data_IF_655753588330
#
_entry.id   IF_655753588330
#
_cell.length_a   1.000
_cell.length_b   1.000
_cell.length_c   1.000
_cell.angle_alpha   90.00
_cell.angle_beta   90.00
_cell.angle_gamma   90.00
#
_symmetry.space_group_name_H-M   'P 1'
#
loop_
_entity.id
_entity.type
_entity.pdbx_description
1 polymer ?
#
# COMPACT_ATOMS: atom_id res chain seq x y z
N UNK A 1 -20.60 2.08 -19.92
CA UNK A 1 -20.44 3.18 -18.64
C UNK A 1 -21.41 4.71 -18.44
N UNK A 2 -22.15 4.68 -17.20
CA UNK A 2 -22.74 6.07 -17.78
C UNK A 2 -21.57 7.29 -17.68
N UNK A 3 -22.14 8.73 -17.74
CA UNK A 3 -20.95 9.63 -17.65
C UNK A 3 -20.00 9.83 -16.46
N UNK A 4 -20.77 9.43 -15.02
CA UNK A 4 -20.34 9.61 -13.70
C UNK A 4 -19.46 8.65 -13.55
N UNK A 5 -19.51 6.72 -13.97
CA UNK A 5 -19.07 5.94 -13.99
C UNK A 5 -17.36 5.98 -14.82
N UNK A 6 -17.73 6.84 -15.79
CA UNK A 6 -16.26 7.04 -16.91
C UNK A 6 -15.17 8.10 -16.38
N UNK A 7 -16.04 9.47 -15.67
CA UNK A 7 -15.30 10.15 -15.04
C UNK A 7 -14.74 9.46 -14.00
N UNK A 8 -14.79 8.50 -12.64
CA UNK A 8 -14.85 7.96 -11.70
C UNK A 8 -13.57 7.32 -12.23
N UNK A 9 -13.67 6.93 -13.20
CA UNK A 9 -12.84 5.78 -13.93
C UNK A 9 -11.45 6.48 -14.33
N UNK A 10 -11.57 7.37 -14.27
CA UNK A 10 -10.49 8.71 -15.02
C UNK A 10 -9.50 8.91 -13.55
N UNK A 11 -10.58 9.30 -12.50
CA UNK A 11 -9.54 9.56 -11.66
C UNK A 11 -9.04 8.24 -10.53
N UNK A 12 -9.71 7.17 -11.04
CA UNK A 12 -9.15 6.06 -10.61
C UNK A 12 -7.46 5.71 -11.46
N UNK A 13 -7.77 5.87 -12.39
CA UNK A 13 -6.26 5.96 -13.76
C UNK A 13 -5.90 6.79 -13.60
N UNK A 14 -6.23 8.03 -12.77
CA UNK A 14 -5.20 9.15 -12.44
C UNK A 14 -4.13 8.26 -11.07
N UNK A 15 -4.91 8.25 -10.47
CA UNK A 15 -4.25 7.74 -9.27
C UNK A 15 -3.18 6.52 -9.30
N UNK A 16 -3.81 5.82 -10.57
CA UNK A 16 -3.16 4.51 -10.43
C UNK A 16 -1.87 4.82 -11.64
N UNK A 17 -1.62 5.74 -12.07
CA UNK A 17 -0.90 5.94 -13.26
C UNK A 17 0.43 6.55 -12.25
N UNK A 18 0.05 7.71 -11.26
CA UNK A 18 0.79 8.69 -10.55
C UNK A 18 1.93 7.28 -9.51
N UNK A 19 1.25 6.38 -8.93
CA UNK A 19 1.64 5.16 -8.16
C UNK A 19 2.42 4.25 -9.16
N UNK A 20 2.32 3.55 -10.38
CA UNK A 20 3.15 3.14 -10.99
C UNK A 20 4.58 3.86 -11.70
N UNK A 21 4.38 5.12 -11.73
CA UNK A 21 5.37 5.90 -11.89
C UNK A 21 6.68 6.14 -10.65
N UNK A 22 5.80 6.31 -9.41
CA UNK A 22 6.44 7.02 -8.33
C UNK A 22 6.99 5.51 -7.49
N UNK A 23 6.42 4.32 -7.75
CA UNK A 23 6.69 3.29 -6.98
C UNK A 23 8.39 2.22 -7.38
N UNK A 24 8.25 2.11 -8.38
CA UNK A 24 9.73 1.63 -9.02
C UNK A 24 10.85 2.92 -9.34
N UNK A 25 10.84 4.39 -9.35
CA UNK A 25 11.65 4.99 -9.48
C UNK A 25 11.80 5.95 -8.66
N UNK A 26 10.87 6.61 -7.99
CA UNK A 26 11.48 7.38 -6.90
C UNK A 26 12.21 7.14 -6.12
N UNK A 27 12.60 5.98 -5.57
CA UNK A 27 13.47 5.54 -4.73
C UNK A 27 15.02 6.02 -5.54
N UNK A 28 15.35 5.86 -6.37
CA UNK A 28 15.95 5.85 -7.61
C UNK A 28 16.75 7.33 -8.16
N UNK A 29 15.34 8.01 -8.08
CA UNK A 29 15.75 9.70 -8.95
C UNK A 29 16.49 10.33 -7.31
N UNK A 30 15.97 9.63 -6.01
CA UNK A 30 16.32 10.39 -4.71
C UNK A 30 18.11 10.43 -4.84
N UNK A 31 18.16 8.80 -5.40
CA UNK A 31 19.74 8.79 -5.41
C UNK A 31 20.34 9.35 -6.71
N UNK A 32 19.86 9.73 -7.67
CA UNK A 32 20.29 10.38 -8.67
C UNK A 32 20.84 11.84 -8.26
N UNK A 33 19.47 12.20 -7.17
CA UNK A 33 19.99 13.63 -6.86
C UNK A 33 20.91 13.81 -5.62
N UNK A 34 21.67 12.79 -5.11
CA UNK A 34 22.97 12.60 -4.36
C UNK A 34 22.28 12.54 -2.85
N UNK A 35 21.33 12.15 -2.79
CA UNK A 35 21.09 11.21 -1.18
C UNK A 35 21.55 9.98 -1.31
N UNK A 36 21.99 9.81 0.10
CA UNK A 36 22.50 8.90 0.48
C UNK A 36 21.80 7.59 0.67
N UNK A 37 21.35 6.19 0.70
CA UNK A 37 20.36 5.33 0.62
C UNK A 37 19.95 5.07 2.14
N UNK A 38 20.94 5.97 3.42
CA UNK A 38 19.53 6.06 4.52
C UNK A 38 19.53 7.42 4.51
N UNK A 39 19.68 8.59 3.89
CA UNK A 39 18.43 9.38 3.58
C UNK A 39 17.33 9.06 3.30
N UNK A 40 17.85 8.36 2.16
CA UNK A 40 16.39 7.45 1.34
C UNK A 40 15.38 6.98 1.61
N UNK A 41 15.80 6.40 2.49
CA UNK A 41 15.24 5.40 3.66
C UNK A 41 14.58 6.28 4.82
N UNK A 42 15.22 6.84 5.13
CA UNK A 42 14.91 8.03 6.25
C UNK A 42 13.27 8.84 5.99
N UNK A 43 13.64 9.52 4.50
CA UNK A 43 12.65 10.30 3.41
C UNK A 43 11.56 9.69 3.52
N UNK A 44 11.16 8.36 2.76
CA UNK A 44 10.73 7.59 2.94
C UNK A 44 9.52 7.03 3.75
N UNK A 45 10.51 6.88 4.89
CA UNK A 45 10.15 6.31 6.04
C UNK A 45 8.87 7.51 6.59
N UNK A 46 9.29 8.22 6.48
CA UNK A 46 9.07 9.93 6.88
C UNK A 46 7.58 9.94 6.82
N UNK A 47 7.39 9.76 5.54
CA UNK A 47 6.37 10.25 4.70
C UNK A 47 5.45 8.87 4.93
N UNK A 48 5.85 7.33 5.29
CA UNK A 48 4.31 6.13 5.27
C UNK A 48 4.12 6.90 6.78
N UNK A 49 5.02 6.75 7.87
CA UNK A 49 4.76 7.29 8.73
C UNK A 49 3.85 8.40 9.25
N UNK A 50 4.42 9.23 8.58
CA UNK A 50 3.12 10.80 8.87
C UNK A 50 2.03 10.28 7.81
N UNK A 51 1.88 9.51 7.20
CA UNK A 51 0.64 8.88 6.71
C UNK A 51 -0.39 8.66 7.57
N UNK A 52 0.20 8.06 8.19
CA UNK A 52 -0.59 7.13 9.01
C UNK A 52 -1.35 7.94 10.20
N UNK A 53 -0.87 9.30 10.21
CA UNK A 53 -2.11 10.21 11.28
C UNK A 53 -2.79 11.26 10.15
N UNK A 54 -2.02 11.25 9.33
CA UNK A 54 -2.21 12.28 8.12
C UNK A 54 -3.57 12.22 7.26
N UNK A 55 -3.49 11.14 7.06
CA UNK A 55 -4.72 10.21 5.90
C UNK A 55 -6.21 9.80 7.30
N UNK A 56 -6.07 9.58 8.32
CA UNK A 56 -7.20 9.65 8.65
C UNK A 56 -8.07 11.02 9.62
N UNK A 57 -6.81 11.99 9.64
CA UNK A 57 -7.65 13.28 10.27
C UNK A 57 -8.17 14.14 8.70
N UNK A 58 -7.51 14.06 7.49
CA UNK A 58 -8.17 14.43 5.86
C UNK A 58 -9.31 13.73 6.61
N UNK A 59 -9.40 12.47 6.14
CA UNK A 59 -10.93 11.81 6.40
C UNK A 59 -11.88 12.29 7.49
N UNK A 60 -11.86 12.74 8.34
CA UNK A 60 -12.33 12.99 9.23
C UNK A 60 -12.36 15.18 8.99
N UNK A 61 -12.14 15.74 8.21
CA UNK A 61 -11.78 17.26 8.23
C UNK A 61 -12.71 16.96 6.76
N UNK A 62 -12.60 15.88 5.75
CA UNK A 62 -13.40 16.34 5.08
C UNK A 62 -14.76 16.16 5.18
N UNK A 63 -15.16 15.10 6.17
CA UNK A 63 -16.41 14.41 6.90
C UNK A 63 -17.57 15.49 7.35
N UNK A 64 -16.12 16.47 8.34
CA UNK A 64 -16.80 17.64 9.00
C UNK A 64 -17.19 18.90 8.17
N UNK A 65 -17.29 18.84 6.97
CA UNK A 65 -16.89 19.60 6.50
C UNK A 65 -18.02 19.24 4.83
N UNK A 66 -17.99 17.97 5.02
CA UNK A 66 -18.88 17.38 4.13
C UNK A 66 -18.43 17.43 2.98
N UNK A 67 -17.22 17.79 2.64
CA UNK A 67 -16.44 18.02 1.15
C UNK A 67 -15.44 17.37 1.13
N UNK A 68 -15.73 15.98 0.87
CA UNK A 68 -14.64 14.89 0.69
C UNK A 68 -13.59 15.30 -1.02
N UNK A 69 -14.28 16.06 -2.07
CA UNK A 69 -13.88 16.32 -2.94
C UNK A 69 -13.13 17.46 -2.75
N UNK A 70 -13.15 18.28 -2.31
CA UNK A 70 -12.53 19.67 -1.79
C UNK A 70 -11.23 18.98 -1.20
N UNK A 71 -11.85 17.89 -0.10
CA UNK A 71 -10.05 17.44 0.95
C UNK A 71 -9.43 17.16 0.02
N UNK A 72 -9.89 16.38 -1.46
CA UNK A 72 -8.99 15.77 -2.24
C UNK A 72 -8.22 16.76 -2.80
N UNK A 73 -8.90 17.23 -3.81
CA UNK A 73 -8.41 18.91 -4.47
C UNK A 73 -7.23 19.36 -3.67
N UNK A 74 -6.97 19.50 -2.61
CA UNK A 74 -6.36 20.61 -1.62
C UNK A 74 -5.19 19.61 -1.08
N UNK A 75 -5.13 18.34 -1.17
CA UNK A 75 -4.33 17.16 -1.01
C UNK A 75 -3.44 17.28 -2.47
N UNK A 76 -3.94 17.16 -3.30
CA UNK A 76 -3.63 16.75 -5.00
C UNK A 76 -3.20 18.09 -5.46
N UNK A 77 -3.14 19.31 -4.52
CA UNK A 77 -2.76 20.47 -5.08
C UNK A 77 -1.51 20.19 -4.49
N UNK A 78 -1.46 20.06 -2.75
CA UNK A 78 -0.14 20.16 -2.15
C UNK A 78 1.10 19.42 -2.62
N UNK A 79 0.11 17.54 -3.40
CA UNK A 79 1.23 16.97 -3.92
C UNK A 79 2.10 17.64 -4.98
N UNK A 80 0.73 18.23 -5.66
CA UNK A 80 1.43 19.13 -6.86
C UNK A 80 2.40 19.72 -6.66
N UNK A 81 2.63 20.99 -5.57
CA UNK A 81 3.56 22.14 -5.60
C UNK A 81 4.77 20.96 -4.89
N UNK A 82 4.59 20.24 -4.23
CA UNK A 82 5.82 19.32 -3.97
C UNK A 82 6.52 19.13 -4.17
N UNK A 83 5.96 17.86 -5.71
CA UNK A 83 6.61 17.07 -6.49
C UNK A 83 7.13 18.20 -7.46
N UNK A 84 5.92 19.42 -8.12
CA UNK A 84 6.93 20.79 -8.59
C UNK A 84 8.08 21.38 -8.25
N UNK A 85 8.07 21.27 -6.60
CA UNK A 85 9.34 21.93 -6.17
C UNK A 85 10.51 21.43 -6.24
N UNK A 86 10.43 19.62 -6.36
CA UNK A 86 11.82 18.87 -6.45
C UNK A 86 12.34 19.18 -8.06
N UNK A 87 11.95 19.87 -8.49
CA UNK A 87 12.26 19.94 -10.00
C UNK A 87 13.30 20.98 -9.87
N UNK A 88 13.47 22.19 -9.20
CA UNK A 88 14.45 22.80 -8.62
C UNK A 88 15.26 22.97 -7.17
N UNK A 89 14.94 22.03 -6.45
CA UNK A 89 15.29 21.27 -5.13
C UNK A 89 16.71 21.40 -5.43
N UNK A 90 17.97 22.04 -5.22
CA UNK A 90 18.93 21.10 -4.69
C UNK A 90 19.55 20.86 -3.46
N UNK A 91 18.87 21.51 -2.77
CA UNK A 91 19.42 21.45 -1.15
C UNK A 91 18.68 20.03 -0.63
N UNK A 92 19.36 19.41 0.57
CA UNK A 92 18.84 18.48 0.60
C UNK A 92 17.31 18.12 1.70
N UNK A 93 17.20 19.71 2.58
CA UNK A 93 16.34 20.09 3.57
C UNK A 93 15.02 19.69 2.40
N UNK A 94 15.46 20.97 1.29
CA UNK A 94 13.75 21.22 0.63
C UNK A 94 13.79 20.26 -0.12
N UNK A 95 14.59 18.97 -0.67
CA UNK A 95 13.99 17.66 -1.19
C UNK A 95 13.06 17.30 -0.29
N UNK A 96 13.65 16.81 1.39
CA UNK A 96 13.09 16.26 2.21
C UNK A 96 11.86 17.05 2.65
N UNK A 97 11.66 17.78 2.59
CA UNK A 97 10.41 18.82 3.40
C UNK A 97 9.12 18.71 1.90
N UNK A 98 9.98 18.68 0.26
CA UNK A 98 8.81 18.58 -0.62
C UNK A 98 8.67 17.44 -0.58
N UNK A 99 9.33 16.14 -0.49
CA UNK A 99 9.16 14.91 -1.14
C UNK A 99 8.43 14.36 -0.07
N UNK A 100 8.39 14.57 1.48
CA UNK A 100 7.30 14.08 2.43
C UNK A 100 6.08 14.78 2.33
N UNK A 101 5.73 16.23 2.32
CA UNK A 101 4.67 16.83 1.73
C UNK A 101 3.70 16.43 0.96
N UNK A 102 4.24 15.71 -0.76
CA UNK A 102 4.03 15.08 -2.10
C UNK A 102 3.78 13.97 -1.75
N UNK A 103 4.12 13.03 -0.93
CA UNK A 103 4.43 11.52 -0.57
C UNK A 103 2.81 11.95 0.43
N UNK A 104 2.87 11.98 1.42
CA UNK A 104 1.97 12.26 2.46
C UNK A 104 0.63 12.44 1.93
N UNK A 105 0.46 13.75 1.08
CA UNK A 105 -0.77 14.36 0.80
C UNK A 105 -0.74 13.94 -0.76
N UNK A 106 -1.26 12.74 -1.35
CA UNK A 106 -0.84 11.61 -2.37
C UNK A 106 -1.40 10.68 -1.60
N UNK A 107 -1.00 10.36 -0.63
CA UNK A 107 -1.48 9.06 0.00
C UNK A 107 -2.76 8.85 1.10
N UNK A 108 -3.05 10.14 1.63
CA UNK A 108 -4.18 10.90 2.01
C UNK A 108 -5.22 11.03 1.16
N UNK A 109 -4.83 10.93 -0.54
CA UNK A 109 -6.38 11.18 -1.26
C UNK A 109 -6.70 9.28 -1.31
N UNK A 110 -5.82 8.73 -1.10
CA UNK A 110 -6.53 6.81 -1.62
C UNK A 110 -7.70 6.82 -1.08
N UNK A 111 -7.83 6.57 0.79
CA UNK A 111 -8.99 6.21 1.29
C UNK A 111 -9.79 6.80 0.77
N UNK A 112 -9.97 8.39 0.66
CA UNK A 112 -10.82 9.88 0.19
C UNK A 112 -11.38 9.00 -0.92
N UNK A 113 -10.73 9.03 -2.24
CA UNK A 113 -10.96 8.18 -3.59
C UNK A 113 -11.94 6.98 -3.25
N UNK A 114 -11.37 6.14 -2.51
CA UNK A 114 -12.44 4.91 -2.39
C UNK A 114 -13.42 4.66 -1.73
N UNK A 115 -13.40 5.61 -0.80
CA UNK A 115 -14.78 5.96 -0.40
C UNK A 115 -15.67 6.50 -1.12
N UNK A 116 -15.45 7.82 -1.92
CA UNK A 116 -16.00 8.65 -2.67
C UNK A 116 -16.58 7.12 -3.92
N UNK A 117 -15.67 6.76 -4.30
CA UNK A 117 -16.17 5.45 -5.31
C UNK A 117 -16.93 4.37 -4.97
N UNK A 118 -17.47 3.97 -3.56
CA UNK A 118 -17.96 3.35 -3.43
C UNK A 118 -19.20 3.46 -2.83
N UNK A 119 -19.10 4.62 -2.86
CA UNK A 119 -20.57 5.92 -2.19
C UNK A 119 -21.36 6.07 -3.74
N UNK A 120 -20.04 7.07 -5.11
CA UNK A 120 -20.61 7.00 -6.00
C UNK A 120 -21.43 5.79 -7.21
N UNK A 121 -20.81 5.04 -6.82
CA UNK A 121 -21.41 3.34 -7.31
C UNK A 121 -22.56 3.34 -6.54
N UNK A 122 -22.78 2.86 -5.40
CA UNK A 122 -24.35 2.94 -4.82
C UNK A 122 -25.53 3.74 -5.51
N UNK A 123 -25.09 5.35 -5.60
CA UNK A 123 -25.85 6.20 -5.96
C UNK A 123 -26.31 6.18 -7.29
N UNK A 124 -25.69 6.21 -8.35
CA UNK A 124 -25.67 5.85 -9.65
C UNK A 124 -25.51 4.47 -9.90
N UNK A 125 -25.98 3.27 -9.29
CA UNK A 125 -25.84 2.14 -9.20
C UNK A 125 -25.31 1.80 -10.88
N UNK A 126 -24.21 1.69 -10.24
CA UNK A 126 -22.98 0.66 -11.36
C UNK A 126 -22.20 0.18 -10.51
N UNK A 127 -21.10 -0.94 -11.27
CA UNK A 127 -20.13 -1.80 -10.27
C UNK A 127 -19.06 -0.71 -9.97
N UNK A 128 -18.53 -0.86 -9.09
CA UNK A 128 -17.67 -0.25 -8.65
C UNK A 128 -16.60 -0.81 -9.01
N UNK A 129 -16.46 -2.70 -9.30
CA UNK A 129 -15.59 -3.09 -9.68
C UNK A 129 -14.53 -3.08 -10.97
N UNK A 130 -15.55 -2.63 -11.77
CA UNK A 130 -15.49 -2.01 -13.05
C UNK A 130 -15.05 -1.16 -13.54
N UNK A 131 -14.93 -0.11 -12.57
CA UNK A 131 -14.29 1.28 -12.01
C UNK A 131 -13.00 1.33 -11.51
N UNK A 132 -12.84 0.68 -10.52
CA UNK A 132 -11.33 0.13 -9.83
C UNK A 132 -10.51 -0.03 -10.53
N UNK A 133 -10.75 -1.20 -11.51
CA UNK A 133 -9.87 -2.23 -12.20
C UNK A 133 -8.89 -0.86 -13.23
N UNK A 134 -9.35 -0.11 -13.68
CA UNK A 134 -8.68 0.90 -14.18
C UNK A 134 -7.36 1.28 -13.60
N UNK A 135 -7.51 2.20 -12.10
CA UNK A 135 -6.35 2.01 -11.14
C UNK A 135 -5.27 0.80 -11.20
N UNK A 136 -5.52 -0.50 -11.12
CA UNK A 136 -4.23 -1.54 -11.64
C UNK A 136 -3.82 -1.61 -12.72
N UNK A 137 -4.76 -1.21 -13.98
CA UNK A 137 -4.10 -1.26 -15.62
C UNK A 137 -3.35 -0.06 -15.46
N UNK A 138 -3.68 1.29 -14.83
CA UNK A 138 -2.95 2.33 -15.43
C UNK A 138 -2.04 2.17 -13.90
N UNK A 139 -2.03 1.64 -13.41
CA UNK A 139 -0.44 1.54 -12.39
C UNK A 139 0.39 0.88 -13.29
N UNK A 140 0.26 -0.18 -13.63
CA UNK A 140 1.22 -1.65 -14.51
C UNK A 140 1.30 -0.26 -15.96
N UNK A 141 0.30 0.16 -16.64
CA UNK A 141 1.06 1.62 -17.68
C UNK A 141 1.86 2.50 -17.05
N UNK A 142 1.86 2.62 -15.93
CA UNK A 142 2.78 4.12 -15.37
C UNK A 142 3.96 3.26 -14.77
N UNK A 143 4.04 1.94 -14.76
CA UNK A 143 5.74 1.42 -14.56
C UNK A 143 6.71 1.30 -16.15
N UNK A 144 5.61 1.56 -16.61
CA UNK A 144 6.26 1.03 -18.10
C UNK A 144 6.54 2.42 -18.67
N UNK A 145 5.58 3.14 -19.06
CA UNK A 145 5.76 4.54 -19.49
C UNK A 145 6.80 5.23 -18.64
N UNK A 146 6.83 5.23 -17.40
CA UNK A 146 8.20 5.98 -16.70
C UNK A 146 9.42 4.72 -16.93
N UNK A 147 9.42 3.76 -16.84
CA UNK A 147 10.36 2.88 -17.07
C UNK A 147 11.17 3.22 -18.82
N UNK A 148 10.30 3.43 -19.53
CA UNK A 148 10.59 3.83 -21.30
C UNK A 148 11.17 5.18 -21.17
N UNK A 149 10.73 6.21 -20.28
CA UNK A 149 10.50 7.31 -19.90
C UNK A 149 12.46 7.72 -19.46
N UNK A 150 12.32 6.59 -18.53
CA UNK A 150 14.00 7.02 -17.64
C UNK A 150 14.65 6.35 -18.82
N UNK A 151 14.47 4.98 -19.50
CA UNK A 151 15.71 4.78 -20.25
C UNK A 151 15.88 5.89 -21.40
N UNK A 152 14.78 6.69 -21.63
CA UNK A 152 15.43 7.85 -23.17
C UNK A 152 16.23 8.72 -22.86
N UNK A 153 15.48 9.69 -21.69
CA UNK A 153 15.57 10.61 -20.82
C UNK A 153 16.52 10.70 -19.60
N UNK A 154 16.42 10.17 -18.58
CA UNK A 154 17.54 9.68 -17.78
C UNK A 154 16.45 10.09 -16.16
N UNK A 155 16.71 9.81 -15.35
CA UNK A 155 16.01 9.52 -14.05
C UNK A 155 15.81 11.43 -13.75
N UNK A 156 15.98 12.02 -14.38
CA UNK A 156 15.39 13.77 -14.16
C UNK A 156 14.21 13.82 -14.81
N UNK A 157 13.17 13.09 -15.76
CA UNK A 157 12.18 13.60 -16.31
C UNK A 157 11.55 13.17 -15.67
N UNK A 158 11.56 12.36 -14.00
CA UNK A 158 10.55 11.46 -13.23
C UNK A 158 9.82 12.77 -12.32
N UNK A 159 10.45 13.68 -11.54
CA UNK A 159 9.60 14.81 -11.26
C UNK A 159 8.65 15.93 -11.85
N UNK A 160 9.57 15.92 -13.31
CA UNK A 160 8.06 16.92 -13.81
C UNK A 160 6.73 16.02 -14.66
N UNK A 161 7.13 14.44 -15.01
CA UNK A 161 6.67 13.71 -15.13
C UNK A 161 4.94 13.40 -13.93
N UNK A 162 5.36 13.55 -12.77
CA UNK A 162 4.74 13.05 -11.45
C UNK A 162 3.94 14.12 -11.23
N UNK A 163 4.45 15.82 -11.19
CA UNK A 163 4.29 16.63 -11.82
C UNK A 163 2.99 17.10 -12.82
N UNK A 164 2.92 16.15 -13.60
CA UNK A 164 2.51 16.53 -15.04
C UNK A 164 0.99 16.03 -14.82
N UNK A 165 1.41 14.51 -14.16
CA UNK A 165 0.29 13.16 -13.54
C UNK A 165 -0.72 13.76 -12.55
N UNK A 166 -0.03 15.09 -11.83
CA UNK A 166 -1.24 15.29 -10.61
C UNK A 166 -1.94 16.53 -11.51
N UNK A 167 -1.32 17.06 -12.29
CA UNK A 167 -2.20 17.95 -12.72
C UNK A 167 -3.67 17.32 -13.43
N UNK A 168 -3.14 16.61 -13.71
CA UNK A 168 -4.66 15.19 -14.25
C UNK A 168 -5.05 14.67 -13.39
N UNK A 169 -4.65 14.55 -12.47
CA UNK A 169 -5.09 14.07 -11.08
C UNK A 169 -6.33 14.80 -10.39
N UNK A 170 -6.07 16.46 -10.73
CA UNK A 170 -6.76 17.46 -9.86
C UNK A 170 -7.70 17.72 -10.89
N UNK A 171 -7.50 17.44 -12.11
CA UNK A 171 -8.90 17.69 -13.04
C UNK A 171 -9.45 16.39 -13.30
N UNK A 172 -9.45 15.23 -12.74
CA UNK A 172 -9.80 14.12 -12.59
C UNK A 172 -10.95 14.20 -11.52
N UNK A 173 -10.64 14.80 -10.18
CA UNK A 173 -11.02 14.99 -8.98
C UNK A 173 -11.99 15.84 -9.50
N UNK A 174 -11.38 16.87 -9.72
CA UNK A 174 -12.60 18.42 -10.12
C UNK A 174 -14.17 17.94 -10.88
N UNK A 175 -13.81 17.13 -12.20
CA UNK A 175 -14.99 16.57 -13.07
C UNK A 175 -15.41 15.67 -12.38
N UNK A 176 -14.97 14.84 -10.75
CA UNK A 176 -16.31 14.01 -10.07
C UNK A 176 -17.52 15.04 -9.69
N UNK A 177 -18.50 14.69 -9.75
CA UNK A 177 -19.73 15.27 -9.17
C UNK A 177 -19.72 15.37 -7.61
N UNK A 178 -20.15 16.49 -6.87
CA UNK A 178 -19.82 16.11 -5.28
C UNK A 178 -20.93 15.24 -4.78
N UNK A 179 -20.23 13.92 -4.21
CA UNK A 179 -21.03 12.86 -3.36
C UNK A 179 -22.33 13.20 -2.32
N UNK A 180 -23.67 12.99 -2.16
CA UNK A 180 -24.30 13.42 -1.40
C UNK A 180 -24.12 13.56 -0.38
N UNK A 181 -24.78 14.34 0.35
CA UNK A 181 -23.92 14.86 1.78
C UNK A 181 -24.57 13.29 2.84
N UNK A 182 -23.17 13.96 3.58
CA UNK A 182 -23.31 12.57 4.69
C UNK A 182 -24.08 13.21 5.73
N UNK A 183 -25.21 12.23 6.39
CA UNK A 183 -25.97 13.18 6.91
C UNK A 183 -26.35 12.40 8.47
N UNK A 184 -25.30 11.10 8.89
CA UNK A 184 -24.60 11.00 9.91
C UNK A 184 -23.45 11.76 10.69
N UNK A 185 -23.91 12.84 11.09
CA UNK A 185 -23.50 14.25 11.52
C UNK A 185 -23.15 13.63 12.72
N UNK A 186 -22.54 12.87 13.69
CA UNK A 186 -21.94 12.33 15.24
C UNK A 186 -20.99 13.60 15.83
N UNK A 187 -21.10 13.19 16.75
CA UNK A 187 -20.14 14.16 17.58
C UNK A 187 -18.36 13.03 17.51
N UNK A 188 -17.53 14.14 16.73
CA UNK A 188 -16.31 13.03 16.24
C UNK A 188 -15.37 12.87 17.96
N UNK A 189 -15.12 13.38 18.70
CA UNK A 189 -15.05 12.93 19.75
C UNK A 189 -15.91 12.23 20.34
N UNK A 190 -17.18 11.64 20.36
CA UNK A 190 -17.40 10.60 20.87
C UNK A 190 -17.18 9.56 20.05
N UNK A 191 -16.98 9.12 18.49
CA UNK A 191 -16.81 8.54 17.31
C UNK A 191 -14.80 8.22 18.03
N UNK A 192 -14.17 9.72 18.39
CA UNK A 192 -12.88 8.87 17.90
C UNK A 192 -12.49 8.24 19.36
N UNK A 193 -13.41 8.75 20.75
CA UNK A 193 -13.42 7.52 21.98
C UNK A 193 -13.63 5.96 21.33
N UNK A 194 -15.08 5.78 21.09
CA UNK A 194 -15.83 4.84 21.08
C UNK A 194 -14.41 4.01 19.74
N UNK A 195 -13.88 4.39 18.70
CA UNK A 195 -12.69 3.89 18.00
C UNK A 195 -11.66 2.69 19.07
N UNK A 196 -10.94 4.35 20.02
CA UNK A 196 -10.18 3.62 20.90
C UNK A 196 -10.45 2.67 21.69
N UNK A 197 -11.63 2.69 22.42
CA UNK A 197 -12.16 1.70 23.21
C UNK A 197 -12.79 0.79 22.72
N UNK A 198 -13.19 0.33 20.90
CA UNK A 198 -13.04 -0.80 20.08
C UNK A 198 -11.52 -1.19 19.91
N UNK A 199 -10.68 -0.52 19.53
CA UNK A 199 -9.64 -0.57 19.27
C UNK A 199 -8.56 -1.52 20.62
N UNK A 200 -8.95 -1.09 21.65
CA UNK A 200 -8.53 -1.26 23.25
C UNK A 200 -8.85 -2.95 23.54
N UNK A 201 -10.16 -3.13 22.53
CA UNK A 201 -10.62 -4.50 22.75
C UNK A 201 -10.14 -5.98 22.33
N UNK A 202 -9.61 -5.16 20.74
CA UNK A 202 -9.14 -5.67 20.22
C UNK A 202 -8.02 -6.35 20.21
N UNK A 203 -6.89 -5.10 20.72
CA UNK A 203 -5.46 -5.77 20.90
C UNK A 203 -5.49 -6.35 22.34
N UNK A 204 -6.62 -6.70 23.34
CA UNK A 204 -6.45 -7.31 24.25
C UNK A 204 -6.57 -9.28 24.02
N UNK A 205 -6.84 -9.54 22.95
CA UNK A 205 -6.59 -10.89 22.34
C UNK A 205 -5.91 -11.06 21.91
N UNK A 206 -5.47 -12.25 22.55
CA UNK A 206 -3.93 -12.70 22.04
C UNK A 206 -3.80 -12.88 20.65
N UNK A 207 -4.82 -13.60 20.20
CA UNK A 207 -4.96 -14.24 18.43
C UNK A 207 -4.84 -12.90 18.14
N UNK A 208 -6.12 -12.66 18.13
CA UNK A 208 -5.71 -11.12 16.79
C UNK A 208 -4.42 -10.53 16.87
N UNK A 209 -3.78 -10.12 18.62
CA UNK A 209 -2.62 -9.50 18.41
C UNK A 209 -0.87 -10.67 17.51
N UNK A 210 -1.68 -11.89 17.27
CA UNK A 210 -0.83 -13.06 16.78
C UNK A 210 -0.88 -12.28 15.07
N UNK A 211 -1.96 -12.47 14.98
CA UNK A 211 -2.34 -11.92 13.64
C UNK A 211 -2.19 -10.97 13.12
N UNK A 212 -2.47 -9.99 13.95
CA UNK A 212 -1.71 -8.75 13.30
C UNK A 212 -0.52 -8.67 13.61
N UNK A 213 0.48 -8.81 14.35
CA UNK A 213 2.35 -8.86 14.21
C UNK A 213 2.63 -10.29 12.66
N UNK A 214 1.56 -10.80 12.61
CA UNK A 214 1.82 -12.14 11.91
C UNK A 214 1.90 -11.28 10.24
N UNK A 215 0.48 -10.86 10.16
CA UNK A 215 0.37 -9.99 8.87
C UNK A 215 0.46 -8.79 8.72
N UNK A 216 1.53 -8.06 9.44
CA UNK A 216 2.02 -6.08 9.31
C UNK A 216 3.45 -6.68 8.93
N UNK A 217 4.21 -8.04 9.60
CA UNK A 217 5.79 -8.53 9.19
C UNK A 217 5.44 -8.61 7.32
N UNK A 218 4.21 -9.66 7.59
CA UNK A 218 4.44 -9.83 6.05
C UNK A 218 4.23 -8.86 5.10
N UNK A 219 3.51 -8.11 4.79
CA UNK A 219 3.30 -6.74 4.44
C UNK A 219 4.49 -5.87 4.14
N UNK A 220 5.02 -5.53 5.70
CA UNK A 220 6.08 -4.93 6.08
C UNK A 220 7.27 -5.17 5.29
N UNK A 221 7.51 -6.97 4.85
CA UNK A 221 8.58 -7.48 4.13
C UNK A 221 8.81 -6.99 2.56
N UNK A 222 7.91 -5.85 2.47
CA UNK A 222 8.30 -5.16 1.00
C UNK A 222 8.92 -4.31 0.82
N UNK A 223 9.31 -3.40 1.85
CA UNK A 223 9.56 -2.35 2.29
C UNK A 223 10.96 -1.78 1.85
N UNK A 224 11.72 -2.57 1.78
CA UNK A 224 13.29 -2.60 1.17
C UNK A 224 13.10 -2.69 -0.86
N UNK A 225 12.21 -3.57 -1.54
CA UNK A 225 11.88 -3.79 -2.76
C UNK A 225 10.94 -2.56 -3.13
N UNK A 226 10.02 -1.68 -2.29
CA UNK A 226 9.32 -0.13 -2.68
C UNK A 226 9.78 0.93 -2.20
N UNK A 227 10.81 0.64 -1.64
CA UNK A 227 11.69 2.20 -1.49
C UNK A 227 13.29 2.40 -2.53
N UNK A 228 13.99 1.05 -2.38
CA UNK A 228 15.47 1.06 -2.71
C UNK A 228 15.30 0.16 -3.99
N UNK A 229 14.54 -0.84 -4.11
CA UNK A 229 15.04 -1.98 -5.30
C UNK A 229 15.10 -1.57 -6.36
N UNK A 230 14.41 -0.22 -6.90
CA UNK A 230 14.76 0.28 -7.90
C UNK A 230 15.98 1.28 -7.87
N UNK A 231 16.52 1.72 -7.19
CA UNK A 231 17.79 2.53 -7.21
C UNK A 231 18.65 1.01 -7.38
N UNK A 232 18.26 0.08 -6.28
CA UNK A 232 19.49 -1.30 -6.21
C UNK A 232 19.32 -1.83 -7.85
N UNK A 233 18.57 -2.25 -8.80
CA UNK A 233 18.59 -2.63 -9.95
C UNK A 233 19.14 -1.69 -11.44
N UNK A 234 18.84 -0.30 -11.00
CA UNK A 234 19.93 0.54 -11.65
C UNK A 234 20.92 0.37 -11.21
N UNK A 235 21.62 0.35 -10.28
CA UNK A 235 23.07 -0.47 -9.80
C UNK A 235 23.90 -1.13 -10.20
N UNK A 236 22.74 -2.45 -10.17
CA UNK A 236 23.19 -3.71 -11.23
C UNK A 236 23.29 -3.51 -12.78
N UNK A 237 22.94 -2.62 -13.28
CA UNK A 237 23.36 -1.64 -15.06
C UNK A 237 21.70 -1.86 -15.65
N UNK A 238 20.45 -2.85 -15.08
CA UNK A 238 19.16 -2.70 -15.32
C UNK A 238 18.68 -1.07 -16.30
N UNK A 239 18.43 -1.11 -17.04
CA UNK A 239 17.63 0.11 -17.98
C UNK A 239 16.26 0.11 -17.21
N UNK A 240 15.83 1.53 -17.08
CA UNK A 240 14.42 1.68 -16.91
C UNK A 240 13.77 1.01 -17.42
N UNK A 241 13.42 0.67 -18.91
CA UNK A 241 12.44 -0.14 -19.57
C UNK A 241 12.32 -1.53 -18.61
N UNK A 242 13.73 -1.98 -18.41
CA UNK A 242 13.61 -3.40 -17.87
C UNK A 242 12.78 -3.40 -16.07
N UNK A 243 13.35 -2.35 -15.86
CA UNK A 243 13.16 -1.93 -14.15
C UNK A 243 10.89 -2.29 -14.67
N UNK A 244 11.00 -1.40 -15.73
CA UNK A 244 9.54 -1.00 -15.42
C UNK A 244 8.36 -1.89 -15.92
N UNK A 245 8.81 -2.95 -16.63
CA UNK A 245 8.68 -4.58 -16.99
C UNK A 245 8.27 -5.52 -15.77
N UNK A 246 9.59 -5.69 -15.14
CA UNK A 246 9.41 -6.43 -13.98
C UNK A 246 8.67 -6.22 -12.84
N UNK A 247 8.16 -4.71 -12.55
CA UNK A 247 6.87 -4.32 -11.68
C UNK A 247 5.82 -5.17 -12.29
N UNK A 248 5.16 -4.56 -13.35
CA UNK A 248 4.24 -5.41 -13.74
C UNK A 248 3.76 -7.10 -13.35
N UNK A 249 5.08 -8.02 -13.48
CA UNK A 249 4.93 -9.00 -13.49
C UNK A 249 4.38 -9.34 -12.32
N UNK A 250 4.46 -8.87 -11.51
CA UNK A 250 4.13 -9.47 -9.79
C UNK A 250 2.43 -9.23 -9.95
N UNK A 251 2.01 -7.63 -10.18
CA UNK A 251 0.86 -7.54 -10.04
C UNK A 251 -0.09 -8.38 -11.12
N UNK A 252 0.16 -8.89 -12.11
CA UNK A 252 0.01 -9.70 -13.37
C UNK A 252 -0.86 -11.20 -12.24
N UNK A 253 0.32 -11.79 -11.35
CA UNK A 253 -0.07 -12.74 -10.68
C UNK A 253 -0.58 -12.51 -9.43
N UNK A 254 -0.69 -11.12 -8.65
CA UNK A 254 -1.58 -11.00 -7.83
C UNK A 254 -3.04 -11.00 -8.53
N UNK A 255 -3.46 -9.90 -9.69
CA UNK A 255 -4.67 -10.06 -9.83
C UNK A 255 -5.04 -11.31 -10.70
N UNK A 256 -4.30 -12.26 -10.54
CA UNK A 256 -4.67 -13.52 -11.48
C UNK A 256 -4.96 -14.24 -10.02
N UNK A 257 -4.59 -14.21 -8.71
CA UNK A 257 -5.04 -14.72 -7.56
C UNK A 257 -6.36 -14.32 -6.63
N UNK A 258 -6.29 -12.58 -7.23
CA UNK A 258 -7.62 -12.00 -6.39
C UNK A 258 -8.85 -12.38 -7.10
N UNK A 259 -8.74 -12.76 -8.54
CA UNK A 259 -9.61 -13.38 -9.77
C UNK A 259 -10.35 -14.63 -9.16
N UNK A 260 -9.24 -15.38 -8.33
CA UNK A 260 -9.45 -17.04 -7.74
C UNK A 260 -9.95 -16.82 -6.45
N UNK A 261 -10.12 -16.05 -5.82
CA UNK A 261 -9.98 -15.59 -4.28
C UNK A 261 -11.28 -16.15 -3.68
N UNK A 262 -12.14 -16.83 -3.97
CA UNK A 262 -13.19 -17.08 -3.89
C UNK A 262 -12.61 -18.73 -3.44
N UNK A 263 -12.31 -19.67 -4.51
CA UNK A 263 -12.08 -20.86 -4.65
C UNK A 263 -10.84 -20.83 -3.80
N UNK A 264 -10.11 -19.74 -3.62
CA UNK A 264 -8.60 -20.31 -2.94
C UNK A 264 -9.01 -20.28 -1.54
N UNK A 265 -9.91 -18.63 -0.90
CA UNK A 265 -10.22 -18.93 0.09
C UNK A 265 -11.19 -20.12 0.71
N UNK A 266 -11.87 -20.86 -0.01
CA UNK A 266 -12.57 -22.00 0.29
C UNK A 266 -11.94 -23.47 0.74
N UNK A 267 -10.85 -23.57 0.03
CA UNK A 267 -9.73 -24.60 -0.29
C UNK A 267 -8.87 -25.02 1.11
N UNK A 268 -8.21 -23.61 0.87
CA UNK A 268 -6.85 -23.57 1.91
C UNK A 268 -7.10 -22.62 2.88
N UNK A 269 -7.96 -21.70 3.69
CA UNK A 269 -8.41 -21.09 4.35
C UNK A 269 -7.76 -19.90 4.66
N UNK A 270 -8.07 -18.99 5.82
CA UNK A 270 -7.55 -17.42 6.23
C UNK A 270 -5.56 -17.83 7.01
N UNK A 271 -5.76 -18.49 8.09
CA UNK A 271 -4.39 -18.87 8.85
C UNK A 271 -3.20 -19.73 7.30
N UNK A 272 -3.53 -20.48 6.91
CA UNK A 272 -2.66 -21.20 6.10
C UNK A 272 -2.54 -20.33 4.76
N UNK A 273 -3.40 -19.62 4.59
CA UNK A 273 -3.15 -18.18 3.26
C UNK A 273 -2.07 -17.46 4.07
N UNK A 274 -1.97 -16.84 5.16
CA UNK A 274 -0.93 -16.36 5.78
C UNK A 274 0.68 -17.17 5.66
N UNK A 275 0.30 -18.46 5.89
CA UNK A 275 1.29 -19.21 6.65
C UNK A 275 1.53 -19.58 5.00
N UNK A 276 1.70 -19.53 4.16
CA UNK A 276 2.06 -19.62 2.23
C UNK A 276 2.37 -18.17 1.82
N UNK A 277 2.03 -16.70 2.50
CA UNK A 277 2.57 -15.79 2.11
C UNK A 277 3.50 -15.62 2.92
N UNK A 278 3.87 -16.16 4.22
CA UNK A 278 5.09 -15.75 5.02
C UNK A 278 5.98 -16.71 3.96
N UNK A 279 5.96 -17.77 3.46
CA UNK A 279 6.67 -19.17 2.91
C UNK A 279 7.56 -18.41 1.32
N UNK A 280 6.20 -17.32 0.68
CA UNK A 280 6.41 -17.20 -0.34
C UNK A 280 7.71 -15.80 0.10
N UNK A 281 7.36 -15.09 1.18
CA UNK A 281 8.31 -13.62 1.50
C UNK A 281 9.74 -14.23 1.62
N UNK A 282 9.85 -15.43 2.53
CA UNK A 282 11.28 -16.33 3.01
C UNK A 282 11.95 -16.25 2.02
N UNK A 283 11.09 -16.80 0.84
CA UNK A 283 11.74 -17.81 -0.48
C UNK A 283 12.02 -16.38 -1.52
N UNK A 284 11.06 -15.37 -1.56
CA UNK A 284 11.14 -14.71 -2.90
C UNK A 284 12.49 -13.32 -1.92
N UNK A 285 12.11 -13.55 -0.68
CA UNK A 285 13.39 -11.83 -0.50
C UNK A 285 15.12 -12.48 -0.19
N UNK A 286 15.17 -14.22 0.10
CA UNK A 286 16.12 -14.71 0.09
C UNK A 286 17.35 -15.11 -1.17
N UNK A 287 16.39 -14.98 -2.29
CA UNK A 287 16.71 -15.18 -3.15
C UNK A 287 17.16 -13.97 -3.79
N UNK A 288 16.49 -12.80 -3.95
CA UNK A 288 16.69 -11.50 -4.33
C UNK A 288 17.79 -10.99 -3.38
N UNK A 289 18.23 -11.38 -2.07
CA UNK A 289 19.35 -11.49 -1.60
C UNK A 289 20.74 -11.21 -2.14
N UNK A 290 20.38 -12.31 -3.07
CA UNK A 290 21.70 -12.64 -3.74
C UNK A 290 21.66 -12.64 -5.25
N UNK A 291 21.27 -11.20 -5.51
CA UNK A 291 21.16 -10.71 -6.92
C UNK A 291 21.23 -11.66 -8.56
N UNK A 292 20.36 -12.36 -7.71
CA UNK A 292 20.29 -13.72 -9.18
C UNK A 292 19.88 -13.07 -10.41
N UNK A 293 20.40 -13.88 -11.01
CA UNK A 293 20.00 -13.19 -12.79
C UNK A 293 18.80 -13.09 -13.39
N UNK A 294 18.80 -12.41 -14.49
CA UNK A 294 17.48 -11.82 -14.86
C UNK A 294 16.47 -12.94 -15.21
N UNK A 295 16.35 -14.01 -15.79
CA UNK A 295 15.47 -15.19 -15.84
C UNK A 295 14.94 -15.36 -13.98
N UNK A 296 15.20 -15.61 -13.27
CA UNK A 296 15.31 -15.93 -11.99
C UNK A 296 14.13 -14.85 -11.12
N UNK A 297 15.14 -13.17 -11.18
CA UNK A 297 14.48 -12.38 -10.97
C UNK A 297 12.76 -12.36 -11.62
N UNK A 298 12.87 -12.16 -13.00
CA UNK A 298 11.58 -12.40 -13.06
C UNK A 298 10.64 -13.86 -12.94
N UNK A 299 11.01 -14.82 -12.56
CA UNK A 299 10.29 -15.98 -12.34
C UNK A 299 9.54 -15.50 -10.79
N UNK A 300 10.82 -14.74 -10.01
CA UNK A 300 10.16 -15.11 -8.44
C UNK A 300 9.25 -13.22 -8.11
N UNK A 301 9.30 -12.96 -9.19
CA UNK A 301 7.96 -11.19 -8.86
C UNK A 301 7.13 -12.17 -9.19
N UNK A 302 6.50 -13.08 -9.81
CA UNK A 302 5.07 -13.95 -9.32
C UNK A 302 5.27 -14.17 -8.35
N UNK A 303 6.15 -14.52 -7.50
CA UNK A 303 5.71 -15.16 -6.23
C UNK A 303 5.19 -13.62 -5.56
N UNK A 304 5.19 -12.60 -5.72
CA UNK A 304 3.67 -11.46 -5.24
C UNK A 304 2.37 -11.50 -5.21
N UNK A 305 2.29 -12.68 -6.11
CA UNK A 305 0.65 -13.47 -5.77
C UNK A 305 0.91 -14.12 -4.65
N UNK A 306 1.90 -14.70 -4.24
CA UNK A 306 2.04 -15.14 -2.44
C UNK A 306 1.92 -13.78 -1.36
N UNK A 307 3.35 -13.24 -1.44
CA UNK A 307 3.69 -12.44 -0.53
C UNK A 307 2.73 -11.28 -0.51
N UNK A 308 1.93 -10.96 -1.35
CA UNK A 308 0.81 -10.13 -1.01
C UNK A 308 -0.16 -10.38 -0.99
N UNK A 309 -0.67 -10.99 -1.92
CA UNK A 309 -2.23 -11.07 -2.29
C UNK A 309 -3.00 -12.56 -1.32
N UNK A 310 -2.06 -13.75 -1.28
CA UNK A 310 -2.53 -14.43 -0.27
C UNK A 310 -2.07 -13.93 1.05
N UNK A 311 -1.52 -13.19 1.04
CA UNK A 311 -1.51 -12.43 2.95
C UNK A 311 -2.67 -11.52 3.00
N UNK A 312 -2.74 -10.38 1.81
CA UNK A 312 -3.92 -9.74 2.07
C UNK A 312 -5.44 -10.40 2.31
N UNK A 313 -5.38 -11.68 1.27
CA UNK A 313 -6.80 -12.45 1.22
C UNK A 313 -6.85 -13.20 2.79
N UNK A 314 -5.87 -13.81 3.15
CA UNK A 314 -5.76 -14.26 4.37
C UNK A 314 -5.92 -13.20 5.75
N UNK A 315 -5.65 -11.99 5.51
CA UNK A 315 -5.66 -11.02 6.82
C UNK A 315 -6.98 -10.47 6.71
N UNK A 316 -7.85 -10.49 5.44
CA UNK A 316 -9.25 -9.73 5.09
C UNK A 316 -10.03 -11.10 5.29
N UNK A 317 -9.99 -12.24 5.23
CA UNK A 317 -11.19 -13.10 5.71
C UNK A 317 -10.67 -13.67 7.07
N UNK A 318 -9.73 -13.92 7.79
CA UNK A 318 -9.44 -13.76 9.01
C UNK A 318 -10.30 -12.79 10.05
N UNK A 319 -10.38 -11.39 9.67
CA UNK A 319 -11.27 -10.14 10.11
C UNK A 319 -12.57 -10.54 9.82
N UNK A 320 -12.83 -10.96 9.00
CA UNK A 320 -13.94 -11.49 8.97
C UNK A 320 -14.82 -11.98 9.59
N UNK A 321 -14.04 -13.52 9.78
CA UNK A 321 -14.10 -14.68 10.43
C UNK A 321 -14.34 -13.99 11.67
N UNK A 322 -13.35 -13.77 12.07
CA UNK A 322 -12.80 -13.95 13.83
C UNK A 322 -13.07 -12.65 14.54
N UNK A 323 -13.52 -11.63 13.90
CA UNK A 323 -14.19 -10.36 14.55
C UNK A 323 -15.13 -10.20 14.05
N UNK A 324 -15.68 -9.88 15.45
CA UNK A 324 -17.22 -9.06 15.26
C UNK A 324 -17.69 -8.37 14.43
N UNK A 325 -19.02 -7.85 13.76
CA UNK A 325 -19.21 -7.23 13.18
C UNK A 325 -18.74 -5.98 13.20
N UNK A 326 -19.18 -5.61 14.34
CA UNK A 326 -19.01 -4.42 15.16
C UNK A 326 -17.58 -3.67 15.10
N UNK A 327 -16.63 -4.69 15.02
CA UNK A 327 -14.74 -3.83 15.06
C UNK A 327 -14.24 -4.13 14.35
N UNK A 328 -15.25 -4.68 12.87
CA UNK A 328 -14.50 -5.14 11.72
C UNK A 328 -13.74 -3.92 10.96
N UNK A 329 -14.37 -3.05 10.87
CA UNK A 329 -13.44 -1.87 10.42
C UNK A 329 -12.49 -1.56 11.48
N UNK A 330 -12.49 -0.90 12.74
CA UNK A 330 -11.28 -0.75 13.68
C UNK A 330 -10.38 -1.96 13.56
N UNK A 331 -10.56 -3.52 13.27
CA UNK A 331 -9.92 -4.37 13.08
C UNK A 331 -8.61 -4.14 11.48
N UNK A 332 -9.29 -3.58 10.54
CA UNK A 332 -9.16 -3.39 9.34
C UNK A 332 -8.17 -2.61 9.22
N UNK A 333 -8.58 -0.79 10.02
CA UNK A 333 -7.93 0.25 10.17
C UNK A 333 -6.46 -0.30 11.08
N UNK A 334 -6.40 -1.04 12.16
CA UNK A 334 -5.70 -1.47 12.87
C UNK A 334 -4.81 -1.89 11.68
N UNK A 335 -5.02 -2.99 10.93
CA UNK A 335 -4.17 -4.02 10.09
C UNK A 335 -3.38 -2.84 9.09
N UNK A 336 -4.47 -1.79 8.57
CA UNK A 336 -3.80 -0.70 7.84
C UNK A 336 -2.12 -0.40 8.07
N UNK A 337 -2.96 0.53 9.45
CA UNK A 337 -1.79 0.79 10.61
C UNK A 337 -0.66 0.22 10.76
N UNK A 338 -0.41 -0.50 11.00
CA UNK A 338 0.63 -1.58 11.67
C UNK A 338 1.24 -2.30 10.26
N UNK A 339 0.53 -2.16 9.15
CA UNK A 339 1.08 -2.85 8.42
C UNK A 339 1.80 -2.28 7.47
N UNK A 340 0.84 -1.53 6.45
CA UNK A 340 1.22 -0.41 5.41
C UNK A 340 2.08 1.13 6.32
N UNK A 341 1.94 1.21 7.30
CA UNK A 341 1.88 2.59 8.04
C UNK A 341 4.09 1.91 8.78
N UNK A 342 3.44 1.55 9.96
CA UNK A 342 4.03 1.31 11.22
C UNK A 342 5.28 0.17 10.84
N UNK A 343 4.72 -1.25 10.15
CA UNK A 343 5.91 -2.07 9.78
C UNK A 343 7.00 -1.82 8.67
N UNK A 344 5.98 -1.18 7.42
CA UNK A 344 6.52 -0.65 6.51
C UNK A 344 7.56 0.47 6.13
N UNK A 345 7.24 0.98 7.54
CA UNK A 345 8.07 2.78 8.16
C UNK A 345 9.27 2.21 8.17
N UNK A 346 9.19 1.71 9.35
CA UNK A 346 10.04 1.04 10.32
C UNK A 346 11.26 0.54 9.41
N UNK A 347 10.46 -0.61 8.70
CA UNK A 347 11.10 -1.54 8.07
C UNK A 347 12.35 -0.96 6.73
N UNK A 348 11.46 -0.29 6.32
CA UNK A 348 12.02 1.44 5.37
C UNK A 348 13.38 1.83 5.28
N UNK A 349 12.90 2.54 6.90
CA UNK A 349 13.71 3.14 7.63
C UNK A 349 15.42 2.29 8.18
N UNK A 350 15.08 1.14 8.38
CA UNK A 350 16.21 0.23 8.31
C UNK A 350 16.57 -0.54 6.89
N UNK A 351 16.12 -0.01 6.08
CA UNK A 351 16.36 -0.79 4.88
C UNK A 351 17.29 0.25 3.97
N UNK A 352 17.60 1.85 4.45
CA UNK A 352 18.89 2.63 3.64
C UNK A 352 19.77 2.29 4.34
N UNK A 353 20.09 2.29 6.03
CA UNK A 353 21.71 2.11 6.32
C UNK A 353 21.75 0.63 5.39
N UNK A 354 21.06 -0.23 6.17
CA UNK A 354 21.37 -2.06 5.75
C UNK A 354 21.74 -2.04 3.88
N UNK A 355 21.65 -1.19 3.42
CA UNK A 355 21.74 -0.97 2.03
C UNK A 355 23.24 -0.72 1.60
N UNK A 356 22.99 0.71 2.62
CA UNK A 356 24.69 1.16 2.35
C UNK A 356 25.50 0.52 2.97
N UNK A 357 25.40 -0.75 3.81
CA UNK A 357 26.35 -1.52 4.40
C UNK A 357 27.01 -2.89 3.28
N UNK A 358 25.15 -3.66 3.81
CA UNK A 358 25.46 -4.76 2.46
C UNK A 358 25.05 -4.51 1.08
N UNK A 359 24.97 -3.87 -0.13
CA UNK A 359 23.99 -3.68 -0.82
C UNK A 359 22.35 -4.44 -0.98
N UNK A 360 22.47 -5.88 -1.89
CA UNK A 360 21.38 -6.18 -2.50
C UNK A 360 21.25 -7.23 -1.39
N UNK A 361 22.23 -7.52 -0.39
CA UNK A 361 21.87 -8.64 0.96
C UNK A 361 21.05 -7.85 1.83
N UNK A 362 20.66 -6.79 1.46
CA UNK A 362 19.74 -6.06 2.66
C UNK A 362 18.46 -6.54 2.37
N UNK A 363 18.08 -7.04 1.33
CA UNK A 363 17.11 -8.26 1.43
C UNK A 363 16.78 -9.40 2.61
N UNK A 364 17.74 -9.63 3.04
CA UNK A 364 17.38 -10.69 4.14
C UNK A 364 17.01 -9.98 5.27
N UNK A 365 16.59 -9.09 5.88
CA UNK A 365 15.90 -7.82 6.42
C UNK A 365 14.63 -8.72 6.58
N UNK A 366 14.34 -8.39 4.67
CA UNK A 366 12.53 -8.72 4.39
C UNK A 366 12.71 -10.21 4.57
N UNK A 367 13.44 -11.17 3.93
CA UNK A 367 13.73 -12.93 4.52
C UNK A 367 13.02 -12.59 5.96
N UNK A 368 14.24 -12.24 7.00
CA UNK A 368 13.90 -12.26 8.36
C UNK A 368 12.66 -12.33 9.16
N UNK A 369 12.09 -10.77 8.24
CA UNK A 369 10.67 -10.46 8.52
C UNK A 369 9.31 -11.37 8.32
N UNK A 370 9.37 -11.90 6.80
CA UNK A 370 9.20 -13.45 6.37
C UNK A 370 8.88 -14.51 7.02
N UNK A 371 9.88 -14.94 7.78
CA UNK A 371 10.51 -15.85 8.53
C UNK A 371 9.39 -15.83 10.16
N UNK A 372 10.05 -14.65 10.87
CA UNK A 372 8.92 -14.28 11.63
C UNK A 372 7.87 -14.18 11.68
N UNK A 373 7.30 -13.67 10.28
CA UNK A 373 5.85 -14.25 10.63
C UNK A 373 5.25 -15.26 9.91
N UNK A 374 6.05 -16.09 9.67
CA UNK A 374 6.18 -17.68 9.25
C UNK A 374 5.64 -18.11 11.02
N UNK A 375 6.30 -18.27 11.87
CA UNK A 375 6.60 -18.51 13.12
C UNK A 375 4.94 -17.96 13.71
N UNK A 376 4.57 -16.64 13.20
CA UNK A 376 3.43 -16.07 14.17
C UNK A 376 2.72 -16.87 13.21
N UNK A 377 2.11 -17.26 12.25
CA UNK A 377 1.27 -17.96 11.47
C UNK A 377 1.13 -19.56 11.76
N UNK A 378 2.09 -19.88 12.00
CA UNK A 378 2.14 -21.49 13.02
C UNK A 378 1.35 -21.28 13.98
N UNK A 379 1.81 -20.16 14.90
CA UNK A 379 1.05 -19.98 16.03
C UNK A 379 -0.39 -19.64 16.23
N UNK A 380 -0.52 -18.67 14.92
CA UNK A 380 -2.14 -18.53 14.97
C UNK A 380 -2.86 -19.71 14.65
N UNK A 381 -2.03 -20.54 13.77
CA UNK A 381 -2.87 -21.79 13.17
C UNK A 381 -3.11 -22.95 14.40
N UNK A 382 -2.50 -22.41 15.38
CA UNK A 382 -2.76 -23.53 16.75
C UNK A 382 -2.89 -23.14 17.60
N UNK A 383 -3.64 -21.60 17.41
CA UNK A 383 -4.54 -20.73 18.25
C UNK A 383 -5.72 -20.64 18.38
N UNK A 384 -6.19 -20.67 16.48
CA UNK A 384 -7.46 -20.61 16.19
C UNK A 384 -7.93 -20.95 15.59
N UNK A 385 -9.41 -21.97 15.46
CA UNK A 385 -9.67 -22.87 15.21
C UNK A 385 -11.12 -22.69 14.17
N UNK A 386 -11.05 -20.66 13.50
CA UNK A 386 -11.98 -20.60 13.14
C UNK A 386 -13.51 -19.98 13.15
N UNK A 387 -13.04 -20.00 14.69
CA UNK A 387 -14.42 -19.38 15.67
C UNK A 387 -14.20 -17.76 15.81
N UNK A 388 -15.07 -17.21 16.38
CA UNK A 388 -15.41 -15.41 16.70
C UNK A 388 -14.72 -15.23 17.82
N UNK A 389 -13.89 -14.28 18.02
CA UNK A 389 -12.91 -13.44 18.86
C UNK A 389 -13.96 -12.77 20.07
N UNK A 390 -14.15 -13.57 21.19
CA UNK A 390 -15.34 -12.63 22.01
C UNK A 390 -14.27 -11.38 22.85
N UNK A 391 -14.82 -10.76 23.98
CA UNK A 391 -14.64 -9.82 24.13
C UNK A 391 -13.83 -9.98 24.99
N UNK A 392 -13.45 -11.19 25.90
CA UNK A 392 -12.12 -11.58 26.74
C UNK A 392 -11.23 -12.12 25.69
N UNK A 393 -11.16 -12.07 24.67
CA UNK A 393 -9.94 -12.44 23.88
C UNK A 393 -10.12 -13.94 23.53
N UNK A 394 -10.68 -15.36 24.26
CA UNK A 394 -10.86 -16.37 23.82
C UNK A 394 -12.31 -16.84 22.65
N UNK A 395 -11.72 -17.66 21.95
CA UNK A 395 -12.46 -18.02 20.75
C UNK A 395 -14.03 -18.65 20.95
N UNK A 396 -14.98 -18.89 20.30
CA UNK A 396 -16.25 -18.50 20.65
C UNK A 396 -16.30 -20.26 20.15
N UNK A 397 -16.68 -21.34 20.75
CA UNK A 397 -17.15 -22.60 20.04
C UNK A 397 -17.86 -22.26 19.11
N UNK A 398 -17.47 -22.47 17.28
CA UNK A 398 -18.09 -22.94 16.24
C UNK A 398 -18.87 -24.08 16.58
N UNK A 399 -20.39 -23.57 16.83
CA UNK A 399 -21.48 -24.72 17.05
C UNK A 399 -21.70 -25.39 15.08
N UNK A 400 -20.86 -26.96 15.48
CA UNK A 400 -21.16 -27.17 14.14
C UNK A 400 -22.56 -27.56 13.75
N UNK A 401 -22.51 -26.85 12.98
CA UNK A 401 -24.53 -27.03 12.27
C UNK A 401 -23.92 -27.59 11.04
#
# INVERSE_FOLDING_TARGET
MNTVSFRLALAQAASGLIGGMYTPFFGAWLGWKGLSPSHIGALLAAGMLLRVAVAPMGGVIADARDDRRGAMLVFYTIAFCGYAALNWADITALIFAAAIAANVASGAVTPLLESVSVRLSEVFRFDYGHVRVWASISFMLGNVLAGIAVSRFGLGVLAPWLSVVLILNVASIYALPAPPANRARGDFALRLRATFAEARELLRSKVFLVFLACASLDQGSHAFYYSLGGLHWRALGYSGSLIGILWPLGLLAEIALMSMSLHVLRVIGAARLLMLGACACVLRWTVMAFDPPLPVIALVQFLHGGTFAMAHLGAMYFILKSVPPRLAATAQSLYAVCSSGIAMGLATLASGPLYAAYGGRAYLLMSAMGLCSLVLALMLMRRWHGGRLTAHGEEEAVATI
#
